data_IF_994346586842
#
_entry.id   IF_994346586842
#
_cell.length_a   1.000
_cell.length_b   1.000
_cell.length_c   1.000
_cell.angle_alpha   90.00
_cell.angle_beta   90.00
_cell.angle_gamma   90.00
#
_symmetry.space_group_name_H-M   'P 1'
#
loop_
_entity.id
_entity.type
_entity.pdbx_description
1 polymer ?
#
# COMPACT_ATOMS: atom_id res chain seq x y z
N UNK A 1 1.55 -10.18 18.35
CA UNK A 1 0.55 -9.80 17.52
C UNK A 1 1.16 -10.23 15.99
N UNK A 2 -0.05 -10.79 15.28
CA UNK A 2 0.45 -11.06 13.72
C UNK A 2 0.26 -10.01 13.06
N UNK A 3 1.30 -9.51 12.36
CA UNK A 3 1.37 -8.66 11.27
C UNK A 3 2.50 -9.02 10.25
N UNK A 4 2.22 -7.88 9.15
CA UNK A 4 3.15 -8.56 7.75
C UNK A 4 3.84 -6.82 8.03
N UNK A 5 4.34 -6.28 7.16
CA UNK A 5 5.22 -4.86 6.94
C UNK A 5 5.29 -5.07 5.59
N UNK A 6 4.50 -3.73 4.90
CA UNK A 6 4.83 -3.30 3.45
C UNK A 6 5.80 -2.05 3.66
N UNK A 7 6.33 -1.68 2.66
CA UNK A 7 6.79 -0.25 2.38
C UNK A 7 5.44 0.70 1.63
N UNK A 8 5.61 2.13 2.37
CA UNK A 8 4.43 2.49 1.40
C UNK A 8 3.87 3.21 0.34
N UNK A 9 5.04 2.85 -0.44
CA UNK A 9 5.18 2.46 -1.96
C UNK A 9 4.53 1.43 -2.60
N UNK A 10 5.02 0.57 -1.75
CA UNK A 10 4.80 -0.66 -2.14
C UNK A 10 2.93 -1.07 -2.20
N UNK A 11 2.16 -0.17 -1.52
CA UNK A 11 0.50 -0.56 -1.09
C UNK A 11 -0.12 -0.10 -1.49
N UNK A 12 -0.17 0.54 -2.85
CA UNK A 12 -1.15 0.47 -4.33
C UNK A 12 -0.99 -0.96 -5.21
N UNK A 13 0.27 -1.07 -5.32
CA UNK A 13 0.93 -1.88 -6.30
C UNK A 13 0.28 -3.33 -6.13
N UNK A 14 0.31 -3.63 -4.55
CA UNK A 14 -0.13 -4.75 -4.02
C UNK A 14 -1.73 -4.82 -3.89
N UNK A 15 -2.18 -3.69 -3.47
CA UNK A 15 -3.75 -3.36 -3.81
C UNK A 15 -4.60 -3.69 -4.92
N UNK A 16 -3.48 -2.66 -5.92
CA UNK A 16 -3.70 -3.26 -7.65
C UNK A 16 -4.19 -4.67 -8.13
N UNK A 17 -2.36 -5.64 -7.45
CA UNK A 17 -2.77 -6.65 -7.79
C UNK A 17 -3.81 -7.93 -7.29
N UNK A 18 -4.36 -7.40 -5.87
CA UNK A 18 -5.47 -8.45 -4.90
C UNK A 18 -6.69 -8.03 -5.84
N UNK A 19 -6.77 -6.41 -6.04
CA UNK A 19 -8.17 -6.68 -7.04
C UNK A 19 -8.21 -7.10 -8.10
N UNK A 20 -7.34 -7.12 -9.07
CA UNK A 20 -7.07 -7.90 -9.98
C UNK A 20 -6.72 -9.21 -10.19
N UNK A 21 -6.61 -9.83 -9.45
CA UNK A 21 -6.53 -11.38 -8.92
C UNK A 21 -7.78 -11.59 -9.15
N UNK A 22 -8.42 -12.77 -10.10
CA UNK A 22 -9.39 -13.57 -10.49
C UNK A 22 -9.28 -14.43 -9.71
N UNK A 23 -10.74 -14.67 -8.83
CA UNK A 23 -10.60 -15.56 -7.78
C UNK A 23 -12.25 -16.38 -8.03
N UNK A 24 -12.32 -17.86 -7.83
CA UNK A 24 -13.82 -18.80 -8.78
C UNK A 24 -14.02 -18.88 -7.48
N UNK A 25 -13.82 -18.81 -6.55
CA UNK A 25 -14.92 -19.77 -4.94
C UNK A 25 -14.94 -18.58 -3.89
N UNK A 26 -16.06 -18.34 -3.31
CA UNK A 26 -16.48 -17.33 -2.07
C UNK A 26 -15.38 -17.70 -1.28
N UNK A 27 -15.07 -18.24 -0.74
CA UNK A 27 -14.27 -18.34 0.16
C UNK A 27 -12.69 -17.83 -0.05
N UNK A 28 -12.09 -17.48 -1.12
CA UNK A 28 -10.97 -17.45 -1.44
C UNK A 28 -10.93 -15.80 -1.69
N UNK A 29 -12.59 -15.29 -2.24
CA UNK A 29 -13.22 -14.28 -2.74
C UNK A 29 -12.98 -13.62 -1.62
N UNK A 30 -13.88 -14.03 -0.39
CA UNK A 30 -13.86 -13.23 1.04
C UNK A 30 -12.50 -13.37 1.62
N UNK A 31 -11.81 -14.14 1.60
CA UNK A 31 -9.80 -14.25 1.65
C UNK A 31 -9.40 -12.67 1.45
N UNK A 32 -9.63 -12.70 0.47
CA UNK A 32 -8.92 -12.15 -0.82
C UNK A 32 -9.59 -10.06 -0.26
N UNK A 33 -10.44 -10.23 -0.48
CA UNK A 33 -11.49 -8.96 0.24
C UNK A 33 -11.21 -8.19 1.41
N UNK A 34 -10.45 -9.51 2.62
CA UNK A 34 -10.26 -8.86 3.76
C UNK A 34 -8.69 -8.28 3.61
N UNK A 35 -8.12 -8.70 3.34
CA UNK A 35 -6.50 -8.56 2.84
C UNK A 35 -6.45 -7.46 2.19
N UNK A 36 -7.61 -7.17 1.16
CA UNK A 36 -7.61 -6.39 0.13
C UNK A 36 -8.14 -4.46 1.46
N UNK A 37 -8.91 -4.95 2.08
CA UNK A 37 -9.48 -3.55 3.01
C UNK A 37 -8.23 -3.41 3.94
N UNK A 38 -7.64 -4.21 4.37
CA UNK A 38 -6.25 -4.02 5.27
C UNK A 38 -5.61 -2.94 4.65
N UNK A 39 -4.91 -3.35 3.53
CA UNK A 39 -4.12 -2.92 2.57
C UNK A 39 -4.52 -1.70 2.23
N UNK A 40 -5.77 -1.52 2.04
CA UNK A 40 -6.45 -0.29 1.31
C UNK A 40 -6.29 0.67 2.42
N UNK A 41 -7.27 0.31 4.13
CA UNK A 41 -6.86 1.21 5.06
C UNK A 41 -4.96 1.59 5.38
N UNK A 42 -4.35 1.07 4.43
CA UNK A 42 -3.39 1.29 4.99
C UNK A 42 -2.38 2.82 3.83
N UNK A 43 -3.09 2.22 2.83
CA UNK A 43 -2.96 3.39 1.43
C UNK A 43 -3.95 4.45 1.95
N UNK A 44 -5.09 4.89 2.19
CA UNK A 44 -5.36 5.93 2.60
C UNK A 44 -4.95 6.41 3.82
N UNK A 45 -4.23 6.48 4.60
CA UNK A 45 -3.44 6.83 5.44
C UNK A 45 -2.44 7.63 4.77
N UNK A 46 -1.74 6.66 3.95
CA UNK A 46 -0.18 7.19 3.55
C UNK A 46 -0.89 8.29 2.75
N UNK A 47 -2.07 8.34 1.65
CA UNK A 47 -2.63 8.93 0.91
C UNK A 47 -2.28 10.54 1.47
N UNK A 48 -3.46 10.28 2.48
CA UNK A 48 -3.52 11.37 3.34
C UNK A 48 -2.32 12.27 3.86
N UNK A 49 -1.16 11.62 4.15
CA UNK A 49 0.12 11.90 5.02
C UNK A 49 0.79 12.18 3.91
N UNK A 50 0.81 11.66 2.62
CA UNK A 50 0.91 13.17 1.25
C UNK A 50 0.83 14.13 0.82
N UNK A 51 -0.71 13.74 0.66
CA UNK A 51 -1.11 15.09 0.99
C UNK A 51 -0.89 16.31 1.29
N UNK A 52 -0.86 16.06 2.73
CA UNK A 52 -0.39 16.86 4.20
C UNK A 52 1.03 17.35 3.74
N UNK A 53 1.63 16.17 3.17
CA UNK A 53 3.44 16.83 3.21
C UNK A 53 3.02 17.72 1.63
N UNK A 54 2.48 17.44 0.77
CA UNK A 54 2.70 18.26 -0.64
C UNK A 54 1.87 19.81 -0.29
N UNK A 55 1.24 19.72 0.31
CA UNK A 55 0.73 20.85 0.79
C UNK A 55 1.10 21.86 1.81
N UNK A 56 1.89 21.18 2.85
CA UNK A 56 3.35 22.01 3.26
C UNK A 56 4.47 22.75 2.33
N UNK A 57 4.63 22.14 1.01
CA UNK A 57 5.93 22.29 0.60
C UNK A 57 5.02 23.07 -0.61
N UNK A 58 3.86 23.38 -0.78
CA UNK A 58 2.87 24.59 -1.85
C UNK A 58 2.94 26.14 -1.91
N UNK A 59 3.27 26.49 -2.88
CA UNK A 59 3.07 27.85 -3.20
C UNK A 59 2.08 28.60 -2.74
N UNK A 60 2.46 29.77 -1.74
CA UNK A 60 1.16 30.14 -1.10
C UNK A 60 0.95 31.48 -2.12
N UNK A 61 -0.62 31.77 -2.01
CA UNK A 61 -0.90 32.95 -2.91
C UNK A 61 -0.98 34.34 -1.81
N UNK A 62 -1.50 35.23 -2.10
CA UNK A 62 -1.14 36.71 -1.21
C UNK A 62 -2.20 36.14 -0.11
N UNK A 63 -3.33 35.63 -0.02
CA UNK A 63 -4.02 35.25 1.03
C UNK A 63 -3.61 34.24 2.19
N UNK A 64 -2.25 33.60 2.06
CA UNK A 64 -1.42 32.29 2.73
C UNK A 64 -2.06 31.38 2.05
N UNK A 65 -3.05 30.74 1.30
CA UNK A 65 -3.76 29.41 1.23
C UNK A 65 -2.96 28.94 -0.26
N UNK A 66 -2.80 27.24 -0.52
CA UNK A 66 -1.77 26.82 -1.37
C UNK A 66 -2.80 27.12 -2.83
N UNK A 67 -1.69 27.03 -3.49
CA UNK A 67 -1.49 27.25 -4.66
C UNK A 67 -2.47 26.05 -5.22
N UNK A 68 -3.35 26.11 -6.40
CA UNK A 68 -3.61 24.42 -7.14
C UNK A 68 -3.00 24.70 -8.41
N UNK A 69 -3.01 23.49 -9.47
CA UNK A 69 -3.09 23.52 -10.84
C UNK A 69 -4.06 23.46 -11.22
N UNK A 70 -4.98 23.15 -12.34
CA UNK A 70 -6.34 23.44 -12.95
C UNK A 70 -6.40 22.12 -13.05
N UNK A 71 -5.50 20.71 -12.86
CA UNK A 71 -5.98 19.50 -12.36
C UNK A 71 -6.25 19.03 -10.92
N UNK A 72 -6.37 19.97 -10.35
CA UNK A 72 -6.55 20.11 -8.96
C UNK A 72 -5.20 19.49 -7.86
N UNK A 73 -3.75 19.60 -8.24
CA UNK A 73 -2.78 19.13 -7.77
C UNK A 73 -2.25 20.51 -7.06
N UNK A 74 -1.34 20.50 -6.03
CA UNK A 74 -0.89 21.58 -5.58
C UNK A 74 0.44 21.89 -6.55
N UNK A 75 0.69 23.27 -6.62
CA UNK A 75 1.90 23.51 -6.97
C UNK A 75 2.66 23.61 -6.31
N UNK A 76 3.62 22.75 -6.32
CA UNK A 76 4.97 23.04 -5.39
C UNK A 76 6.15 24.71 -5.48
N UNK A 77 6.09 25.12 -4.50
CA UNK A 77 6.92 26.38 -4.44
C UNK A 77 8.61 25.90 -5.00
N UNK A 78 9.00 26.14 -6.10
CA UNK A 78 10.32 26.27 -7.17
C UNK A 78 11.60 26.36 -5.67
N UNK A 79 11.84 26.97 -4.59
CA UNK A 79 12.21 26.87 -3.86
C UNK A 79 12.51 25.92 -3.01
N UNK A 80 11.29 25.03 -2.74
CA UNK A 80 11.44 23.50 -2.62
C UNK A 80 11.41 22.67 -2.85
N UNK A 81 11.26 22.14 -4.40
CA UNK A 81 11.04 21.05 -5.03
C UNK A 81 12.10 20.02 -4.51
N UNK A 82 13.33 20.70 -3.99
CA UNK A 82 14.05 19.25 -3.88
C UNK A 82 13.80 18.75 -2.06
N UNK A 83 13.49 19.61 -1.39
CA UNK A 83 13.40 18.99 0.17
C UNK A 83 11.96 18.40 -0.40
N UNK A 84 10.97 18.84 -0.75
CA UNK A 84 9.54 18.44 -0.80
C UNK A 84 9.80 16.64 -1.85
N UNK A 85 10.82 16.96 -2.53
CA UNK A 85 10.47 15.41 -3.40
C UNK A 85 11.39 14.43 -2.70
N UNK A 86 12.45 14.87 -1.43
CA UNK A 86 12.96 14.61 -0.56
C UNK A 86 12.25 13.36 0.31
N UNK A 87 11.38 14.18 1.04
CA UNK A 87 10.47 13.98 2.11
C UNK A 87 9.34 13.37 1.44
N UNK A 88 9.24 13.06 0.09
CA UNK A 88 8.13 12.42 -0.48
C UNK A 88 8.45 11.01 -1.04
N UNK A 89 9.75 10.48 -1.12
CA UNK A 89 10.45 9.90 -1.34
C UNK A 89 10.90 9.18 0.46
N UNK A 90 10.76 9.90 1.56
CA UNK A 90 10.99 9.66 2.44
C UNK A 90 9.73 8.29 3.40
N UNK A 91 8.37 9.25 2.63
CA UNK A 91 7.06 9.06 3.37
C UNK A 91 7.12 7.47 2.18
N UNK A 92 7.72 7.51 1.27
CA UNK A 92 7.47 5.90 0.59
C UNK A 92 7.99 4.92 1.63
N UNK A 93 9.29 5.57 1.79
CA UNK A 93 10.32 4.15 2.30
C UNK A 93 9.49 3.89 3.62
N UNK A 94 8.94 4.66 4.42
CA UNK A 94 8.50 4.29 5.88
C UNK A 94 7.69 3.21 5.80
N UNK A 95 7.99 2.69 6.54
CA UNK A 95 6.71 0.79 6.92
C UNK A 95 5.48 1.08 7.39
N UNK A 96 4.52 0.03 6.43
CA UNK A 96 3.48 0.40 6.90
C UNK A 96 2.78 -0.85 7.45
N UNK A 97 2.31 -1.08 8.82
CA UNK A 97 2.20 -2.50 9.59
C UNK A 97 1.07 -2.57 9.37
N UNK A 98 0.56 -3.50 8.94
CA UNK A 98 -0.85 -4.28 8.61
C UNK A 98 -1.41 -5.72 9.73
N UNK A 99 -1.63 -5.23 10.11
CA UNK A 99 -2.46 -6.12 11.50
C UNK A 99 -3.27 -7.13 11.10
N UNK A 100 -3.66 -7.97 11.12
CA UNK A 100 -4.08 -9.43 10.70
C UNK A 100 -4.47 -10.34 11.48
N UNK A 101 -3.89 -10.08 12.88
CA UNK A 101 -4.45 -10.88 13.58
C UNK A 101 -5.88 -11.75 13.91
N UNK A 102 -6.97 -10.85 14.00
CA UNK A 102 -8.03 -11.81 14.23
C UNK A 102 -8.63 -12.42 12.96
N UNK A 103 -7.69 -11.91 11.99
CA UNK A 103 -8.39 -12.32 9.97
C UNK A 103 -7.21 -13.53 9.77
N UNK A 104 -6.41 -13.74 11.02
CA UNK A 104 -5.13 -14.99 10.77
C UNK A 104 -6.09 -16.22 9.36
N UNK A 105 -7.04 -16.65 10.08
CA UNK A 105 -7.56 -17.78 9.62
C UNK A 105 -8.60 -17.51 8.01
N UNK A 106 -9.08 -16.13 8.18
CA UNK A 106 -10.07 -15.42 7.48
C UNK A 106 -9.02 -15.58 6.05
N UNK A 107 -8.11 -14.73 5.97
CA UNK A 107 -6.91 -14.58 5.21
C UNK A 107 -6.05 -15.51 4.29
N UNK A 108 -5.98 -16.20 5.10
CA UNK A 108 -5.27 -17.81 4.54
C UNK A 108 -5.35 -18.22 3.47
N UNK A 109 -6.69 -18.48 3.14
CA UNK A 109 -7.21 -19.38 1.65
C UNK A 109 -7.01 -18.31 0.34
N UNK A 110 -6.24 -16.85 0.86
CA UNK A 110 -5.95 -16.51 -0.61
C UNK A 110 -4.24 -16.07 -0.62
N UNK A 111 -3.72 -16.69 0.84
CA UNK A 111 -2.47 -16.30 0.59
C UNK A 111 -2.41 -17.85 -0.18
N UNK A 112 -2.70 -18.94 -0.24
CA UNK A 112 -2.50 -20.40 -0.16
C UNK A 112 -3.06 -19.99 -2.05
N UNK A 113 -4.39 -19.45 -2.36
CA UNK A 113 -4.81 -19.50 -3.28
C UNK A 113 -3.32 -18.71 -4.53
N UNK A 114 -3.03 -17.90 -3.78
CA UNK A 114 -1.91 -16.92 -4.71
C UNK A 114 -0.47 -17.62 -4.71
N UNK A 115 -0.33 -18.75 -4.10
CA UNK A 115 1.17 -19.81 -3.80
C UNK A 115 0.83 -20.32 -5.18
N UNK A 116 -0.75 -20.68 -4.78
CA UNK A 116 -0.64 -21.57 -6.13
C UNK A 116 -1.55 -21.26 -7.73
N UNK A 117 -1.29 -20.29 -7.94
CA UNK A 117 -1.64 -19.39 -8.89
C UNK A 117 -1.31 -19.87 -9.89
N UNK A 118 -2.16 -20.67 -10.84
CA UNK A 118 -1.16 -20.84 -12.63
C UNK A 118 -1.90 -19.89 -13.60
N UNK A 119 -2.88 -19.03 -13.17
CA UNK A 119 -3.40 -17.94 -14.37
C UNK A 119 -2.21 -17.08 -15.33
N UNK A 120 -2.82 -16.57 -15.96
CA UNK A 120 -2.08 -15.27 -16.19
C UNK A 120 -1.64 -14.26 -15.74
N UNK A 121 -0.48 -13.40 -15.09
CA UNK A 121 0.12 -12.64 -14.52
C UNK A 121 0.76 -12.48 -15.33
N UNK A 122 0.53 -10.45 -15.26
CA UNK A 122 1.34 -9.85 -15.71
C UNK A 122 2.40 -8.93 -15.50
N UNK A 123 3.38 -8.40 -15.60
CA UNK A 123 4.53 -7.99 -14.77
C UNK A 123 4.11 -7.62 -13.68
N UNK A 124 2.96 -6.35 -13.36
CA UNK A 124 2.34 -5.43 -12.56
C UNK A 124 2.16 -6.44 -11.35
N UNK A 125 1.36 -7.12 -11.96
CA UNK A 125 0.19 -8.44 -10.85
C UNK A 125 1.35 -8.74 -10.30
N UNK A 126 2.39 -9.12 -11.07
CA UNK A 126 3.10 -10.47 -10.59
C UNK A 126 4.49 -9.54 -9.24
N UNK A 127 4.41 -8.26 -9.70
CA UNK A 127 5.22 -7.54 -8.41
C UNK A 127 4.25 -7.48 -7.36
N UNK A 128 3.34 -7.07 -7.67
CA UNK A 128 2.68 -6.70 -6.37
C UNK A 128 2.05 -8.06 -5.52
N UNK A 129 1.93 -9.35 -5.76
CA UNK A 129 1.25 -10.50 -4.93
C UNK A 129 3.26 -10.85 -4.82
N UNK A 130 4.11 -10.84 -5.31
CA UNK A 130 5.52 -11.10 -4.46
C UNK A 130 5.76 -10.72 -3.52
N UNK A 131 4.99 -9.08 -3.49
CA UNK A 131 5.68 -7.94 -2.38
C UNK A 131 4.94 -8.58 -1.24
N UNK A 132 3.52 -9.09 -1.33
CA UNK A 132 2.54 -9.35 -0.67
C UNK A 132 2.89 -10.58 0.25
N UNK A 133 3.58 -11.97 -0.57
CA UNK A 133 3.85 -12.94 -0.23
C UNK A 133 5.46 -12.89 0.85
N UNK A 134 6.20 -12.05 -0.35
CA UNK A 134 7.50 -11.96 0.86
C UNK A 134 7.14 -11.48 2.10
N UNK A 135 6.43 -10.50 2.03
CA UNK A 135 6.03 -9.39 3.45
C UNK A 135 5.41 -10.55 4.31
N UNK A 136 4.61 -11.66 4.12
CA UNK A 136 3.95 -12.43 4.72
C UNK A 136 4.66 -13.69 4.90
N UNK A 137 5.59 -14.16 4.26
CA UNK A 137 6.40 -15.47 4.93
C UNK A 137 7.46 -14.89 5.79
N UNK A 138 8.16 -13.74 5.31
CA UNK A 138 8.82 -13.15 6.56
C UNK A 138 8.17 -12.53 8.22
N UNK A 139 6.49 -12.36 7.81
CA UNK A 139 6.22 -12.25 9.20
C UNK A 139 6.30 -13.98 9.94
N UNK A 140 5.97 -14.85 9.57
CA UNK A 140 5.73 -16.36 9.49
C UNK A 140 7.20 -16.68 10.35
N UNK A 141 8.29 -16.20 9.29
CA UNK A 141 9.45 -16.40 10.39
C UNK A 141 9.56 -15.80 11.54
N UNK A 142 9.50 -14.70 11.79
CA UNK A 142 9.37 -13.91 12.65
C UNK A 142 9.13 -14.33 13.87
N UNK A 143 7.92 -14.82 14.16
CA UNK A 143 6.86 -15.50 14.74
C UNK A 143 7.50 -17.21 15.34
N UNK A 144 8.32 -17.78 14.79
CA UNK A 144 8.36 -18.72 14.74
C UNK A 144 9.75 -18.82 15.32
N UNK A 145 10.65 -17.92 15.50
CA UNK A 145 11.85 -17.10 16.14
C UNK A 145 11.99 -17.11 17.57
N UNK A 146 10.45 -16.74 17.82
CA UNK A 146 9.56 -16.82 19.15
C UNK A 146 9.44 -17.34 20.30
#
# INVERSE_FOLDING_TARGET
>A
MKQFTLLNRQLIIVGEALRDLPTTDFKTNRAKHKLLKLVNKKFEEYAEDEKILIESHAEKDADGEPVKLENGNYKIDPAKTKQAQKEINELGDMEAWIFYGEFALDIKPAIDYILNYEGHIDAKMGQGLFDLIEAYELSQQTEEEK
#
